data_IF_377194212262
#
_entry.id   IF_377194212262
#
_cell.length_a   1.000
_cell.length_b   1.000
_cell.length_c   1.000
_cell.angle_alpha   90.00
_cell.angle_beta   90.00
_cell.angle_gamma   90.00
#
_symmetry.space_group_name_H-M   'P 1'
#
loop_
_entity.id
_entity.type
_entity.pdbx_description
1 polymer ?
#
# COMPACT_ATOMS: atom_id res chain seq x y z
N UNK A 1 -35.23 -33.80 40.36
CA UNK A 1 -33.75 -34.22 40.60
C UNK A 1 -33.25 -33.15 39.07
N UNK A 2 -34.33 -32.92 37.73
CA UNK A 2 -33.92 -32.77 36.36
C UNK A 2 -33.94 -30.90 36.97
N UNK A 3 -34.35 -30.83 37.79
CA UNK A 3 -34.18 -29.06 37.97
C UNK A 3 -32.58 -28.72 38.49
N UNK A 4 -32.35 -29.23 39.06
CA UNK A 4 -30.81 -29.18 39.72
C UNK A 4 -29.80 -29.50 38.74
N UNK A 5 -30.02 -30.60 37.87
CA UNK A 5 -29.21 -30.74 37.15
C UNK A 5 -28.76 -29.03 36.11
N UNK A 6 -29.90 -28.69 35.48
CA UNK A 6 -30.02 -27.51 34.73
C UNK A 6 -29.67 -26.24 35.47
N UNK A 7 -29.60 -26.05 36.70
CA UNK A 7 -28.84 -25.25 37.59
C UNK A 7 -26.83 -25.34 37.43
N UNK A 8 -26.59 -26.59 37.55
CA UNK A 8 -25.36 -26.99 37.72
C UNK A 8 -24.59 -26.29 36.08
N UNK A 9 -25.51 -26.51 35.15
CA UNK A 9 -25.36 -26.75 33.69
C UNK A 9 -25.30 -24.77 33.41
N UNK A 10 -25.99 -24.12 34.23
CA UNK A 10 -25.74 -22.98 33.87
C UNK A 10 -25.05 -21.80 34.39
N UNK A 11 -24.77 -22.63 36.02
CA UNK A 11 -23.12 -22.26 36.67
C UNK A 11 -21.93 -22.43 36.23
N UNK A 12 -21.93 -23.65 35.23
CA UNK A 12 -20.74 -23.61 34.34
C UNK A 12 -20.12 -23.33 33.46
N UNK A 13 -21.51 -22.68 32.81
CA UNK A 13 -21.72 -21.70 31.53
C UNK A 13 -20.97 -20.81 32.04
N UNK A 14 -21.52 -20.18 33.06
CA UNK A 14 -20.76 -18.66 33.11
C UNK A 14 -19.58 -18.64 33.88
N UNK A 15 -18.68 -19.74 34.41
CA UNK A 15 -17.46 -19.92 34.47
C UNK A 15 -16.28 -20.13 33.26
N UNK A 16 -16.98 -20.15 32.12
CA UNK A 16 -16.23 -20.23 31.23
C UNK A 16 -15.81 -19.24 30.20
N UNK A 17 -16.82 -17.60 30.57
CA UNK A 17 -17.21 -16.30 30.13
C UNK A 17 -15.98 -15.72 30.63
N UNK A 18 -15.06 -16.09 31.96
CA UNK A 18 -14.62 -15.46 32.97
C UNK A 18 -13.17 -15.77 31.86
N UNK A 19 -12.60 -16.17 31.25
CA UNK A 19 -11.33 -15.45 30.09
C UNK A 19 -11.44 -14.36 30.27
N UNK A 20 -10.15 -14.07 31.64
CA UNK A 20 -9.43 -12.98 30.84
C UNK A 20 -8.66 -12.65 30.10
N UNK A 21 -9.48 -11.63 29.44
CA UNK A 21 -8.92 -11.13 28.49
C UNK A 21 -7.51 -10.25 28.66
N UNK A 22 -6.55 -10.83 28.83
CA UNK A 22 -5.63 -10.36 28.98
C UNK A 22 -5.92 -8.96 27.59
N UNK A 23 -5.43 -7.93 27.90
CA UNK A 23 -5.51 -6.90 26.83
C UNK A 23 -4.41 -7.06 26.07
N UNK A 24 -4.80 -7.08 24.65
CA UNK A 24 -3.57 -7.36 23.88
C UNK A 24 -1.88 -7.11 23.78
N UNK A 25 -1.26 -7.69 25.02
CA UNK A 25 -0.06 -6.85 24.90
C UNK A 25 0.24 -5.87 23.94
N UNK A 26 0.46 -4.76 23.33
CA UNK A 26 1.08 -4.38 21.73
C UNK A 26 2.32 -4.76 22.03
N UNK A 27 2.51 -5.34 20.98
CA UNK A 27 3.48 -6.10 20.18
C UNK A 27 5.11 -5.02 20.03
N UNK A 28 5.21 -3.66 19.60
CA UNK A 28 5.66 -2.97 18.80
C UNK A 28 5.61 -2.09 19.21
N UNK A 29 7.04 -1.07 19.28
CA UNK A 29 6.99 -0.13 19.41
C UNK A 29 6.98 1.11 18.11
N UNK A 30 5.44 1.80 18.57
CA UNK A 30 4.84 2.75 17.45
C UNK A 30 6.06 4.06 17.39
N UNK A 31 6.98 3.76 18.17
CA UNK A 31 7.50 5.62 17.72
C UNK A 31 8.68 4.95 16.56
N UNK A 32 8.44 3.97 16.54
CA UNK A 32 9.73 3.37 15.15
C UNK A 32 9.05 4.06 13.96
N UNK A 33 9.78 4.69 13.13
CA UNK A 33 9.52 4.96 11.75
C UNK A 33 10.02 3.47 11.02
N UNK A 34 8.47 3.53 10.20
CA UNK A 34 8.42 2.62 9.21
C UNK A 34 9.64 2.28 8.46
N UNK A 35 10.51 1.22 8.25
CA UNK A 35 11.19 0.99 6.75
C UNK A 35 11.02 -0.12 6.13
N UNK A 36 11.05 -0.23 5.01
CA UNK A 36 11.13 -1.05 3.95
C UNK A 36 11.93 -0.82 2.81
N UNK A 37 12.56 -1.93 2.44
CA UNK A 37 13.92 -2.58 1.44
C UNK A 37 13.76 -3.69 0.41
N UNK A 38 13.52 -3.37 -0.57
CA UNK A 38 13.70 -4.51 -1.79
C UNK A 38 15.51 -4.70 -1.36
N UNK A 39 15.86 -5.72 -0.98
CA UNK A 39 16.81 -6.67 -0.43
C UNK A 39 17.55 -7.53 -2.01
N UNK A 40 16.50 -8.06 -2.96
CA UNK A 40 16.80 -9.19 -4.46
C UNK A 40 15.46 -9.20 -4.76
N UNK A 41 15.34 -9.51 -6.17
CA UNK A 41 14.30 -10.01 -7.31
C UNK A 41 15.16 -11.50 -7.80
N UNK A 42 14.30 -11.81 -7.46
CA UNK A 42 14.80 -13.88 -8.21
C UNK A 42 13.85 -14.43 -8.64
N UNK A 43 13.88 -15.06 -9.69
CA UNK A 43 13.31 -15.89 -10.74
C UNK A 43 13.36 -17.55 -9.85
N UNK A 44 12.03 -18.06 -9.91
CA UNK A 44 12.31 -19.93 -9.70
C UNK A 44 13.43 -20.53 -9.92
N UNK A 45 13.49 -20.14 -11.49
CA UNK A 45 14.83 -20.68 -11.94
C UNK A 45 16.12 -20.17 -11.14
N UNK A 46 16.40 -19.14 -10.15
CA UNK A 46 17.40 -19.14 -9.73
C UNK A 46 18.00 -17.79 -10.56
N UNK A 47 17.54 -17.39 -11.61
CA UNK A 47 18.09 -16.57 -11.93
C UNK A 47 17.71 -14.95 -11.33
N UNK A 48 19.08 -14.44 -10.73
CA UNK A 48 18.91 -12.63 -10.18
C UNK A 48 19.05 -11.89 -11.25
N UNK A 49 18.21 -10.97 -10.67
CA UNK A 49 17.86 -9.43 -11.55
C UNK A 49 18.87 -8.39 -10.76
N UNK A 50 19.55 -7.91 -11.31
CA UNK A 50 20.33 -6.62 -11.19
C UNK A 50 18.93 -5.72 -10.70
N UNK A 51 19.59 -4.80 -9.18
CA UNK A 51 18.58 -4.15 -8.83
C UNK A 51 19.34 -2.69 -9.19
N UNK A 52 18.68 -1.94 -9.86
CA UNK A 52 19.28 -0.05 -10.04
C UNK A 52 18.36 0.60 -9.60
N UNK A 53 18.62 1.55 -9.04
CA UNK A 53 17.92 2.86 -8.40
C UNK A 53 17.58 3.50 -9.76
N UNK A 54 16.72 3.52 -10.00
CA UNK A 54 16.30 4.91 -11.19
C UNK A 54 16.12 6.52 -10.67
N UNK A 55 15.43 6.51 -9.94
CA UNK A 55 15.46 7.60 -9.05
C UNK A 55 14.58 7.41 -7.51
N UNK A 56 14.88 8.33 -6.77
CA UNK A 56 14.40 8.21 -5.23
C UNK A 56 14.27 9.67 -5.24
N UNK A 57 12.75 10.00 -4.77
CA UNK A 57 12.23 11.14 -4.42
C UNK A 57 11.66 11.12 -3.00
N UNK A 58 11.78 12.13 -2.40
CA UNK A 58 11.33 12.71 -1.17
C UNK A 58 10.37 13.38 -1.38
N UNK A 59 8.93 12.86 -0.63
CA UNK A 59 7.95 13.89 -1.13
C UNK A 59 6.94 13.75 0.62
N UNK A 60 6.25 15.00 0.58
CA UNK A 60 5.55 15.35 1.60
C UNK A 60 3.98 15.28 1.67
N UNK A 61 3.20 14.64 2.50
CA UNK A 61 1.98 14.80 2.12
C UNK A 61 1.41 16.42 1.90
N UNK A 62 0.54 16.43 1.17
CA UNK A 62 -0.15 17.74 1.38
C UNK A 62 -1.52 17.54 1.32
N UNK A 63 -1.65 18.62 2.43
CA UNK A 63 -3.36 18.67 3.25
C UNK A 63 -4.40 20.05 2.33
N UNK A 64 -5.08 20.09 2.43
CA UNK A 64 -5.91 21.01 2.12
C UNK A 64 -7.16 21.19 3.28
N UNK A 65 -7.50 22.64 3.58
CA UNK A 65 -8.58 22.96 4.27
C UNK A 65 -9.30 24.23 3.30
N UNK A 66 -11.01 24.08 3.29
CA UNK A 66 -11.58 25.20 2.97
C UNK A 66 -11.74 26.27 3.40
N UNK A 67 -11.26 27.23 3.29
CA UNK A 67 -11.43 28.28 3.75
C UNK A 67 -12.64 29.62 3.34
N UNK A 68 -13.85 29.42 4.06
CA UNK A 68 -14.74 30.41 3.84
C UNK A 68 -14.63 31.79 4.37
N UNK A 69 -15.08 32.20 3.39
CA UNK A 69 -14.77 34.31 3.99
C UNK A 69 -16.09 34.95 3.54
N UNK A 70 -16.35 35.56 4.06
CA UNK A 70 -17.74 36.67 3.81
C UNK A 70 -17.00 37.98 3.04
N UNK A 71 -17.52 37.70 1.84
CA UNK A 71 -17.20 39.18 0.82
C UNK A 71 -17.84 40.07 1.42
N UNK A 72 -16.73 41.39 1.58
CA UNK A 72 -16.84 42.53 1.90
C UNK A 72 -16.98 43.53 1.00
N UNK A 73 -17.61 44.97 1.03
CA UNK A 73 -17.62 45.99 -0.09
C UNK A 73 -16.11 46.75 0.75
N UNK A 74 -16.69 47.65 -0.79
CA UNK A 74 -15.12 48.91 -0.83
C UNK A 74 -14.99 49.86 1.05
N UNK A 75 -15.92 49.83 1.44
CA UNK A 75 -16.91 50.35 2.86
C UNK A 75 -16.57 49.48 3.94
N UNK A 76 -16.40 48.07 3.87
CA UNK A 76 -15.79 47.19 4.89
C UNK A 76 -17.27 46.50 4.86
N UNK A 77 -17.92 46.63 4.78
CA UNK A 77 -19.98 46.00 4.59
C UNK A 77 -20.18 44.81 4.24
N UNK A 78 -20.48 43.56 4.83
CA UNK A 78 -20.85 42.27 4.39
C UNK A 78 -21.56 42.35 2.63
N UNK A 79 -21.08 41.46 2.05
CA UNK A 79 -22.66 41.74 0.94
C UNK A 79 -23.50 40.92 0.73
N UNK A 80 -24.08 41.38 0.67
CA UNK A 80 -25.68 40.53 0.58
C UNK A 80 -26.06 40.31 -0.55
N UNK A 81 -26.72 39.36 -1.24
CA UNK A 81 -27.13 38.95 -2.28
C UNK A 81 -28.59 37.98 -2.00
N UNK A 82 -29.57 38.51 -2.44
CA UNK A 82 -31.08 38.06 -2.09
C UNK A 82 -31.65 37.65 -0.68
N UNK A 83 -30.70 38.13 0.07
CA UNK A 83 -31.26 38.23 1.40
C UNK A 83 -29.80 37.06 2.56
N UNK A 84 -29.06 36.61 1.68
CA UNK A 84 -27.95 35.67 1.91
C UNK A 84 -26.65 36.55 1.66
N UNK A 85 -25.29 36.17 2.74
CA UNK A 85 -24.20 36.52 2.81
C UNK A 85 -23.48 35.76 1.74
N UNK A 86 -22.98 36.77 0.74
CA UNK A 86 -21.84 35.86 0.04
C UNK A 86 -20.59 35.54 0.43
N UNK A 87 -20.54 34.58 0.49
CA UNK A 87 -19.30 33.21 0.93
C UNK A 87 -18.72 32.96 -0.05
N UNK A 88 -17.20 33.07 -0.09
CA UNK A 88 -15.96 32.54 -1.00
C UNK A 88 -15.45 31.58 -0.23
N UNK A 89 -15.47 30.45 -1.04
CA UNK A 89 -14.68 29.28 -0.35
C UNK A 89 -13.33 28.80 -1.38
N UNK A 90 -12.25 29.16 -0.55
CA UNK A 90 -11.07 28.83 -0.99
C UNK A 90 -10.07 27.55 -0.66
N UNK A 91 -9.68 26.80 -1.29
CA UNK A 91 -9.01 25.55 -0.79
C UNK A 91 -7.46 26.01 -0.47
N UNK A 92 -7.30 26.31 0.36
CA UNK A 92 -5.74 26.29 1.31
C UNK A 92 -4.86 24.83 1.30
N UNK A 93 -3.93 25.37 0.36
CA UNK A 93 -3.36 24.16 0.54
C UNK A 93 -1.88 24.35 1.57
N UNK A 94 -1.08 22.93 2.21
CA UNK A 94 -0.58 23.12 3.21
C UNK A 94 0.79 22.09 2.74
N UNK A 95 1.59 21.92 3.07
CA UNK A 95 2.68 20.63 3.67
C UNK A 95 2.13 20.09 4.69
N UNK A 96 2.42 18.75 4.96
CA UNK A 96 2.20 18.31 6.06
C UNK A 96 3.22 18.01 6.73
N UNK A 97 3.84 17.49 8.09
CA UNK A 97 4.90 16.89 8.52
C UNK A 97 5.43 15.38 8.34
N UNK A 98 4.86 14.78 7.96
CA UNK A 98 5.22 13.81 7.44
C UNK A 98 5.96 13.38 6.07
N UNK A 99 7.32 12.67 5.84
CA UNK A 99 7.94 12.69 5.13
C UNK A 99 7.46 11.25 3.77
N UNK A 100 7.47 10.96 2.93
CA UNK A 100 7.04 10.04 2.23
C UNK A 100 7.98 9.67 1.23
N UNK A 101 8.79 8.64 0.96
CA UNK A 101 10.18 8.36 0.07
C UNK A 101 9.76 7.50 -0.79
N UNK A 102 9.48 8.14 -2.19
CA UNK A 102 9.49 7.07 -3.21
C UNK A 102 10.80 6.44 -3.78
N UNK A 103 10.93 4.98 -4.39
CA UNK A 103 12.22 4.35 -4.84
C UNK A 103 11.60 4.01 -6.19
N UNK A 104 11.92 4.26 -7.03
CA UNK A 104 11.78 3.35 -8.76
C UNK A 104 12.83 2.97 -9.18
N UNK A 105 12.52 1.41 -9.32
CA UNK A 105 13.72 0.85 -9.77
C UNK A 105 13.75 0.66 -11.18
N UNK A 106 14.80 0.81 -12.15
CA UNK A 106 14.92 0.62 -13.38
C UNK A 106 14.18 -1.00 -13.80
N UNK A 107 13.65 -0.39 -14.96
CA UNK A 107 13.19 -1.96 -15.65
C UNK A 107 13.41 -2.67 -15.97
N UNK A 108 13.32 -4.49 -15.21
CA UNK A 108 13.60 -5.39 -15.28
C UNK A 108 12.89 -6.28 -16.99
N UNK A 109 13.86 -7.03 -17.30
CA UNK A 109 13.36 -7.26 -18.42
C UNK A 109 13.10 -8.88 -18.12
N UNK A 110 12.23 -10.01 -18.16
CA UNK A 110 11.80 -11.02 -17.91
C UNK A 110 11.91 -11.61 -19.55
N UNK A 111 12.18 -13.11 -18.90
CA UNK A 111 12.61 -14.29 -20.41
C UNK A 111 10.98 -14.59 -20.69
N UNK A 112 10.47 -15.04 -21.82
CA UNK A 112 9.14 -15.09 -22.60
C UNK A 112 9.36 -16.47 -21.56
N UNK A 113 9.39 -17.32 -20.76
CA UNK A 113 8.69 -18.45 -20.28
C UNK A 113 8.01 -18.13 -19.20
N UNK A 114 7.14 -19.30 -18.79
CA UNK A 114 5.81 -19.10 -17.34
C UNK A 114 7.75 -18.83 -16.53
N UNK A 115 6.87 -17.77 -15.27
CA UNK A 115 8.55 -18.16 -14.25
C UNK A 115 6.96 -17.35 -13.33
N UNK A 116 8.14 -18.00 -12.07
CA UNK A 116 7.35 -16.99 -10.51
C UNK A 116 8.66 -16.09 -10.00
N UNK A 117 8.31 -14.94 -9.99
CA UNK A 117 9.38 -13.70 -9.45
C UNK A 117 9.26 -13.70 -7.87
N UNK A 118 10.08 -13.68 -7.51
CA UNK A 118 10.58 -13.10 -5.79
C UNK A 118 11.33 -12.48 -5.46
N UNK A 119 10.10 -11.31 -5.04
CA UNK A 119 10.66 -9.88 -4.52
C UNK A 119 11.20 -10.27 -2.65
N UNK A 120 12.06 -10.10 -2.16
CA UNK A 120 13.08 -9.97 -1.16
C UNK A 120 12.83 -8.66 -0.16
N UNK A 121 12.10 -9.08 0.97
CA UNK A 121 11.85 -7.76 1.57
C UNK A 121 12.43 -7.56 2.51
N UNK A 122 13.28 -6.77 3.20
CA UNK A 122 13.58 -5.85 4.23
C UNK A 122 12.53 -5.32 4.92
N UNK A 123 11.91 -5.28 6.33
CA UNK A 123 10.60 -4.31 6.96
C UNK A 123 10.42 -4.09 8.36
N UNK A 124 10.66 -3.19 9.23
CA UNK A 124 10.01 -3.55 10.32
C UNK A 124 8.74 -2.76 10.53
N UNK A 125 8.16 -2.73 9.64
CA UNK A 125 6.27 -2.48 8.70
C UNK A 125 5.53 -3.48 8.16
N UNK A 126 4.15 -3.30 8.61
CA UNK A 126 3.06 -3.85 7.26
C UNK A 126 3.32 -3.64 6.64
N UNK A 127 3.06 -4.32 5.09
CA UNK A 127 3.68 -3.68 4.11
C UNK A 127 2.70 -4.04 2.64
N UNK A 128 2.07 -3.48 1.60
CA UNK A 128 0.96 -4.57 0.90
C UNK A 128 1.77 -4.22 -0.45
N UNK A 129 1.37 -4.84 -1.12
CA UNK A 129 2.12 -4.99 -2.82
C UNK A 129 0.73 -5.01 -3.55
N UNK A 130 -0.41 -4.50 -3.90
CA UNK A 130 -1.30 -4.23 -4.92
C UNK A 130 -1.05 -4.85 -5.74
N UNK A 131 -2.53 -5.52 -6.10
CA UNK A 131 -1.99 -6.35 -8.15
C UNK A 131 -1.52 -4.63 -8.51
N UNK A 132 -0.61 -5.10 -10.01
CA UNK A 132 -0.49 -4.11 -10.79
C UNK A 132 -1.85 -3.39 -11.66
N UNK A 133 -1.91 -2.65 -11.46
CA UNK A 133 -2.70 -1.47 -12.62
C UNK A 133 -1.73 -1.00 -13.43
N UNK A 134 -1.89 -0.94 -14.40
CA UNK A 134 -1.21 -0.49 -15.81
C UNK A 134 -2.71 0.60 -16.50
N UNK A 135 -3.75 1.30 -15.73
CA UNK A 135 -4.72 1.26 -16.60
C UNK A 135 -5.37 0.84 -17.37
N UNK A 136 -5.43 -0.75 -17.04
CA UNK A 136 -6.03 -1.92 -17.45
C UNK A 136 -5.48 -2.96 -17.06
N UNK A 137 -6.23 -4.57 -17.25
CA UNK A 137 -5.83 -5.84 -16.60
C UNK A 137 -4.06 -6.10 -17.18
N UNK A 138 -3.29 -6.17 -16.68
CA UNK A 138 -2.45 -6.59 -16.72
C UNK A 138 -2.63 -8.10 -16.63
N UNK A 139 -3.14 -8.78 -18.03
CA UNK A 139 -3.49 -10.47 -17.37
C UNK A 139 -2.13 -11.12 -17.76
N UNK A 140 -0.71 -10.85 -17.65
CA UNK A 140 0.32 -11.36 -17.78
C UNK A 140 0.89 -11.28 -16.43
N UNK A 141 0.41 -10.90 -15.27
CA UNK A 141 1.31 -10.57 -14.14
C UNK A 141 0.46 -10.41 -13.00
N UNK A 142 1.28 -11.35 -11.83
CA UNK A 142 -0.10 -11.86 -11.38
C UNK A 142 0.53 -11.94 -9.44
N UNK A 143 0.16 -10.68 -8.68
CA UNK A 143 0.66 -10.87 -7.56
C UNK A 143 0.05 -11.70 -6.42
N UNK A 144 0.85 -12.31 -5.98
CA UNK A 144 -0.22 -14.19 -5.17
C UNK A 144 -0.09 -13.38 -4.03
N UNK A 145 0.49 -12.86 -2.91
CA UNK A 145 0.33 -12.20 -1.64
C UNK A 145 0.41 -10.37 -1.90
N UNK A 146 -0.88 -10.31 -1.60
CA UNK A 146 -1.20 -8.49 -1.74
C UNK A 146 -0.21 -7.51 -0.19
N UNK A 147 -0.36 -8.65 0.68
CA UNK A 147 0.34 -7.63 2.34
C UNK A 147 1.25 -8.76 2.69
N UNK A 148 1.47 -8.22 3.79
CA UNK A 148 2.53 -8.94 4.72
C UNK A 148 2.84 -8.09 6.02
N UNK A 149 3.83 -8.35 6.62
CA UNK A 149 4.98 -7.41 7.58
C UNK A 149 5.52 -8.19 8.42
N UNK A 150 7.02 -7.30 8.75
CA UNK A 150 8.32 -7.52 8.33
C UNK A 150 8.99 -7.74 7.68
N UNK A 151 9.90 -8.54 7.70
CA UNK A 151 10.78 -9.11 6.63
C UNK A 151 9.91 -10.09 5.91
N UNK A 152 9.86 -10.37 4.60
CA UNK A 152 9.05 -11.18 3.70
C UNK A 152 9.16 -11.14 2.39
N UNK A 153 8.36 -11.80 1.60
CA UNK A 153 8.34 -11.74 0.61
C UNK A 153 7.05 -11.67 -0.43
N UNK A 154 7.77 -11.22 -1.88
CA UNK A 154 6.26 -10.62 -2.54
C UNK A 154 6.78 -11.65 -4.15
N UNK A 155 5.33 -12.37 -3.90
CA UNK A 155 5.21 -13.69 -4.92
C UNK A 155 4.80 -13.44 -6.08
N UNK A 156 5.02 -13.36 -7.41
CA UNK A 156 4.67 -12.62 -8.18
C UNK A 156 4.77 -14.24 -9.78
N UNK A 157 3.65 -14.72 -9.92
CA UNK A 157 3.05 -15.08 -11.06
C UNK A 157 3.17 -14.94 -12.45
N UNK A 158 4.42 -15.45 -13.48
CA UNK A 158 3.84 -14.32 -14.87
C UNK A 158 3.74 -15.13 -15.78
N UNK A 159 3.08 -15.37 -16.76
CA UNK A 159 2.68 -16.04 -18.01
C UNK A 159 3.43 -16.20 -19.26
N UNK A 160 3.68 -16.85 -19.40
CA UNK A 160 4.42 -17.47 -20.61
C UNK A 160 4.33 -16.22 -22.15
N UNK A 161 5.04 -15.74 -22.80
CA UNK A 161 4.69 -14.92 -23.88
C UNK A 161 5.05 -15.69 -25.36
N UNK A 162 4.61 -16.25 -26.16
CA UNK A 162 4.64 -16.78 -27.33
C UNK A 162 4.45 -16.08 -28.42
N UNK A 163 4.29 -14.56 -28.33
CA UNK A 163 4.70 -13.78 -29.23
C UNK A 163 5.61 -13.13 -29.19
N UNK A 164 5.67 -11.32 -29.64
CA UNK A 164 6.53 -10.65 -29.51
C UNK A 164 6.93 -10.03 -27.93
N UNK A 165 7.20 -9.25 -27.65
CA UNK A 165 7.45 -8.52 -26.03
C UNK A 165 6.01 -7.84 -25.94
N UNK A 166 5.70 -7.77 -24.72
CA UNK A 166 4.73 -7.48 -24.12
C UNK A 166 4.26 -5.94 -24.03
N UNK A 167 3.41 -5.18 -25.21
CA UNK A 167 3.91 -3.74 -24.89
C UNK A 167 3.28 -3.20 -23.79
N UNK A 168 2.63 -3.49 -22.68
CA UNK A 168 2.23 -3.41 -21.53
C UNK A 168 2.82 -3.88 -20.60
N UNK A 169 4.14 -2.87 -19.66
CA UNK A 169 4.69 -2.99 -18.78
C UNK A 169 3.77 -3.52 -17.28
N UNK A 170 4.52 -4.69 -16.55
CA UNK A 170 3.81 -4.55 -15.20
C UNK A 170 4.66 -3.69 -14.09
N UNK A 171 3.29 -2.67 -13.60
CA UNK A 171 4.09 -1.56 -12.44
C UNK A 171 3.60 -2.25 -11.38
N UNK A 172 4.44 -2.89 -10.47
CA UNK A 172 4.58 -3.28 -9.00
C UNK A 172 5.11 -2.49 -7.91
N UNK A 173 4.01 -2.11 -7.27
CA UNK A 173 3.86 -1.05 -6.32
C UNK A 173 4.20 -1.54 -5.05
N UNK A 174 5.00 -1.76 -4.17
CA UNK A 174 5.45 -2.08 -2.55
C UNK A 174 5.89 -1.14 -1.74
N UNK A 175 4.60 -1.08 -0.68
CA UNK A 175 4.42 0.35 0.40
C UNK A 175 4.72 -0.19 1.63
N UNK A 176 4.73 0.29 2.65
CA UNK A 176 4.31 0.06 3.98
C UNK A 176 2.64 0.91 3.90
N UNK A 177 2.32 0.05 4.71
CA UNK A 177 0.59 1.13 5.38
C UNK A 177 0.55 2.20 5.34
N UNK A 178 1.28 2.78 6.45
CA UNK A 178 1.12 4.29 6.44
C UNK A 178 1.87 4.89 5.38
N UNK A 179 1.79 4.46 4.15
CA UNK A 179 2.13 4.94 2.75
C UNK A 179 3.39 5.73 2.74
N UNK A 180 4.56 5.34 3.74
CA UNK A 180 5.95 6.67 4.08
C UNK A 180 7.05 6.10 3.13
N UNK A 181 7.20 4.53 3.03
CA UNK A 181 8.08 4.33 2.18
C UNK A 181 6.91 3.47 1.00
N UNK A 182 7.62 4.04 -0.79
CA UNK A 182 7.23 3.12 -1.53
C UNK A 182 8.17 2.56 -2.53
N UNK A 183 7.71 1.36 -3.14
CA UNK A 183 9.06 1.08 -4.07
C UNK A 183 8.02 0.92 -5.36
N UNK A 184 8.35 1.10 -6.52
CA UNK A 184 7.85 1.16 -8.02
C UNK A 184 8.78 0.07 -8.91
N UNK A 185 8.42 -0.81 -9.24
CA UNK A 185 9.21 -2.03 -9.79
C UNK A 185 8.54 -2.17 -10.81
N UNK A 186 9.08 -2.02 -12.08
CA UNK A 186 9.00 -2.01 -13.79
C UNK A 186 9.12 -3.16 -14.42
N UNK A 187 8.32 -3.95 -14.51
CA UNK A 187 8.64 -5.26 -15.52
C UNK A 187 8.19 -5.54 -16.86
N UNK A 188 9.21 -5.58 -17.90
CA UNK A 188 8.64 -5.93 -19.02
C UNK A 188 9.00 -7.51 -18.86
N UNK A 189 8.04 -8.25 -20.61
CA UNK A 189 8.70 -9.37 -20.93
C UNK A 189 8.60 -9.51 -22.26
N UNK A 190 9.95 -10.18 -22.74
CA UNK A 190 9.91 -10.44 -23.71
C UNK A 190 9.21 -11.33 -24.94
N UNK A 191 9.04 -11.44 -25.75
CA UNK A 191 8.41 -12.64 -26.94
C UNK A 191 9.09 -13.65 -26.87
N UNK A 192 8.77 -15.43 -27.40
CA UNK A 192 9.44 -16.17 -28.04
C UNK A 192 9.91 -15.81 -29.59
N UNK A 193 8.87 -14.34 -29.91
CA UNK A 193 9.31 -14.52 -31.06
C UNK A 193 10.18 -12.56 -31.67
N UNK A 194 10.76 -12.65 -30.59
CA UNK A 194 11.76 -11.49 -30.42
C UNK A 194 13.55 -11.88 -30.69
#
# INVERSE_FOLDING_TARGET
>A
MKKLLYFIFLIGGLLYLSSCEKEAKNPGDFSLKSELEVRGITSKSGKVFDMEVLRSIDSTYQYFYEKKDTLKDESGNYVLEGGKYQVTTDSVYYNGSITAKFIELKKIVLEPELDTITVALRSNAKWKAPMPSSGGKVQWFFTQNLAGGGDGEVIIAVTKNKNYERTVDAEQYILTSDSTIMYKLVFGQKGEKD
#
